data_IF_066059863794
#
_entry.id   IF_066059863794
#
_cell.length_a   1.000
_cell.length_b   1.000
_cell.length_c   1.000
_cell.angle_alpha   90.00
_cell.angle_beta   90.00
_cell.angle_gamma   90.00
#
_symmetry.space_group_name_H-M   'P 1'
#
loop_
_entity.id
_entity.type
_entity.pdbx_description
1 polymer ?
#
# COMPACT_ATOMS: atom_id res chain seq x y z
N UNK A 1 -9.91 4.70 -18.56
CA UNK A 1 -10.84 4.84 -17.76
C UNK A 1 -11.13 5.05 -16.37
N UNK A 2 -9.98 5.22 -16.01
CA UNK A 2 -9.68 5.74 -14.37
C UNK A 2 -10.03 7.24 -14.26
N UNK A 3 -9.69 8.38 -14.80
CA UNK A 3 -10.37 9.60 -14.23
C UNK A 3 -11.62 9.65 -14.28
N UNK A 4 -12.57 9.23 -14.93
CA UNK A 4 -14.40 9.05 -14.72
C UNK A 4 -14.57 8.49 -13.95
N UNK A 5 -13.94 7.37 -13.24
CA UNK A 5 -14.58 6.59 -12.12
C UNK A 5 -13.71 7.64 -10.72
N UNK A 6 -12.32 8.13 -10.71
CA UNK A 6 -11.91 9.05 -9.62
C UNK A 6 -13.12 10.51 -9.78
N UNK A 7 -13.50 11.19 -10.93
CA UNK A 7 -14.12 11.45 -11.25
C UNK A 7 -15.57 11.64 -10.71
N UNK A 8 -16.24 10.45 -11.06
CA UNK A 8 -17.19 9.76 -10.51
C UNK A 8 -17.38 9.52 -8.93
N UNK A 9 -16.35 9.50 -8.20
CA UNK A 9 -16.02 9.14 -6.55
C UNK A 9 -15.80 10.52 -5.95
N UNK A 10 -15.12 11.71 -6.71
CA UNK A 10 -15.06 13.22 -5.69
C UNK A 10 -16.10 13.39 -6.01
N UNK A 11 -17.02 12.83 -7.54
CA UNK A 11 -18.12 14.25 -7.54
C UNK A 11 -19.28 13.41 -6.75
N UNK A 12 -19.38 12.44 -6.74
CA UNK A 12 -20.54 11.22 -5.68
C UNK A 12 -19.95 11.99 -4.16
N UNK A 13 -18.91 12.39 -3.74
CA UNK A 13 -18.68 12.67 -2.14
C UNK A 13 -19.28 13.53 -2.17
N UNK A 14 -18.90 14.46 -3.61
CA UNK A 14 -19.14 16.09 -3.22
C UNK A 14 -20.84 15.95 -3.34
N UNK A 15 -21.65 15.32 -4.04
CA UNK A 15 -22.95 15.77 -4.19
C UNK A 15 -23.79 14.51 -2.63
N UNK A 16 -22.82 13.71 -2.04
CA UNK A 16 -23.36 13.39 -0.93
C UNK A 16 -23.24 14.07 0.31
N UNK A 17 -22.03 15.24 0.00
CA UNK A 17 -21.74 16.02 1.22
C UNK A 17 -23.15 17.29 0.79
N UNK A 18 -23.19 17.89 -0.45
CA UNK A 18 -24.52 18.46 -0.91
C UNK A 18 -25.62 18.33 -0.38
N UNK A 19 -25.90 16.83 -0.49
CA UNK A 19 -27.10 16.52 0.07
C UNK A 19 -27.07 16.34 1.17
N UNK A 20 -26.51 16.16 2.39
CA UNK A 20 -26.07 16.29 3.31
C UNK A 20 -26.71 17.22 3.88
N UNK A 21 -25.63 18.80 3.44
CA UNK A 21 -25.92 20.21 3.60
C UNK A 21 -27.45 20.34 3.81
N UNK A 22 -28.19 19.70 2.38
CA UNK A 22 -29.35 19.93 1.72
C UNK A 22 -30.18 19.70 2.85
N UNK A 23 -30.17 18.55 3.34
CA UNK A 23 -30.83 18.11 4.36
C UNK A 23 -30.64 18.04 6.05
N UNK A 24 -29.13 18.64 6.05
CA UNK A 24 -29.97 19.68 7.86
C UNK A 24 -29.99 20.94 7.78
N UNK A 25 -30.36 21.69 5.98
CA UNK A 25 -31.19 23.29 6.38
C UNK A 25 -32.39 22.75 6.29
N UNK A 26 -33.10 21.64 5.48
CA UNK A 26 -34.54 20.93 5.98
C UNK A 26 -34.71 20.93 7.57
N UNK A 27 -33.88 19.76 7.80
CA UNK A 27 -34.29 19.18 8.93
C UNK A 27 -34.23 20.74 10.18
N UNK A 28 -33.31 21.45 9.96
CA UNK A 28 -34.14 22.79 11.02
C UNK A 28 -35.17 23.39 10.67
N UNK A 29 -36.07 23.33 9.27
CA UNK A 29 -36.92 23.81 9.20
C UNK A 29 -38.14 22.71 9.68
N UNK A 30 -37.66 21.68 10.59
CA UNK A 30 -38.88 21.31 11.43
C UNK A 30 -38.50 21.70 12.66
N UNK A 31 -37.69 22.09 12.86
CA UNK A 31 -37.13 22.90 14.61
C UNK A 31 -35.86 23.04 14.85
N UNK A 32 -35.44 23.72 15.68
CA UNK A 32 -34.04 23.86 16.27
C UNK A 32 -34.04 22.51 17.27
N UNK A 33 -35.03 22.04 18.12
CA UNK A 33 -34.95 20.98 18.81
C UNK A 33 -34.91 19.66 18.35
N UNK A 34 -34.98 19.75 17.09
CA UNK A 34 -35.39 18.60 16.45
C UNK A 34 -33.83 17.96 16.03
N UNK A 35 -33.72 16.20 16.62
CA UNK A 35 -32.31 16.17 16.48
C UNK A 35 -31.69 15.52 15.41
N UNK A 36 -32.35 15.44 13.98
CA UNK A 36 -32.21 14.90 12.64
C UNK A 36 -30.69 16.03 12.19
N UNK A 37 -31.12 17.46 12.15
CA UNK A 37 -30.08 18.23 11.97
C UNK A 37 -28.94 18.15 12.73
N UNK A 38 -28.32 17.85 13.88
CA UNK A 38 -27.19 17.75 14.77
C UNK A 38 -26.96 16.28 14.71
N UNK A 39 -27.27 15.47 14.58
CA UNK A 39 -26.77 14.18 14.10
C UNK A 39 -26.02 14.43 12.49
N UNK A 40 -27.01 15.06 11.93
CA UNK A 40 -26.26 14.78 10.14
C UNK A 40 -25.10 15.72 9.94
N UNK A 41 -25.40 17.27 11.45
CA UNK A 41 -23.83 17.90 11.18
C UNK A 41 -22.64 16.94 11.88
N UNK A 42 -22.78 16.09 12.96
CA UNK A 42 -22.35 15.14 13.60
C UNK A 42 -21.49 13.97 12.22
N UNK A 43 -22.34 13.25 11.58
CA UNK A 43 -21.64 12.82 10.26
C UNK A 43 -21.15 13.81 9.34
N UNK A 44 -21.43 14.98 8.86
CA UNK A 44 -20.85 15.88 8.18
C UNK A 44 -19.40 15.76 8.54
N UNK A 45 -19.32 16.72 10.02
CA UNK A 45 -17.65 16.43 10.23
C UNK A 45 -16.90 15.22 10.55
N UNK A 46 -17.45 14.19 10.33
CA UNK A 46 -16.91 13.47 10.65
C UNK A 46 -16.10 12.61 9.36
N UNK A 47 -17.02 13.18 8.00
CA UNK A 47 -16.49 12.89 6.56
C UNK A 47 -14.62 13.01 6.60
N UNK A 48 -14.48 14.35 6.72
CA UNK A 48 -13.01 14.67 6.35
C UNK A 48 -12.46 13.28 7.96
N UNK A 49 -12.58 13.47 8.84
CA UNK A 49 -11.92 12.22 9.55
C UNK A 49 -11.37 10.97 8.99
N UNK A 50 -12.54 10.45 8.11
CA UNK A 50 -12.63 8.93 7.56
C UNK A 50 -12.00 8.91 6.79
N UNK A 51 -11.99 9.87 5.80
CA UNK A 51 -11.65 9.93 4.57
C UNK A 51 -10.37 9.64 4.64
N UNK A 52 -9.42 10.81 5.63
CA UNK A 52 -7.67 11.26 5.83
C UNK A 52 -7.50 9.59 6.83
N UNK A 53 -8.01 9.31 7.36
CA UNK A 53 -8.12 7.73 8.03
C UNK A 53 -7.77 6.37 6.96
N UNK A 54 -8.55 6.84 5.65
CA UNK A 54 -8.87 5.93 5.17
C UNK A 54 -7.64 5.95 3.95
N UNK A 55 -7.01 6.87 3.83
CA UNK A 55 -6.33 7.38 2.97
C UNK A 55 -4.53 7.33 4.10
N UNK A 56 -4.33 7.72 4.96
CA UNK A 56 -3.18 7.24 5.55
C UNK A 56 -2.53 5.23 5.89
N UNK A 57 -3.89 5.21 6.19
CA UNK A 57 -3.73 3.47 6.27
C UNK A 57 -3.03 3.01 4.67
N UNK A 58 -3.20 3.57 3.56
CA UNK A 58 -2.59 2.94 2.97
C UNK A 58 -1.16 3.08 2.38
N UNK A 59 -0.76 3.90 3.32
CA UNK A 59 0.93 4.28 3.45
C UNK A 59 1.76 3.77 4.54
N UNK A 60 2.77 3.09 4.54
CA UNK A 60 3.49 2.48 5.45
C UNK A 60 4.73 3.24 6.07
N UNK A 61 5.21 2.73 7.13
CA UNK A 61 5.85 3.66 7.64
C UNK A 61 6.47 2.18 8.44
N UNK A 62 8.11 2.60 8.54
CA UNK A 62 8.30 1.60 8.88
C UNK A 62 8.92 1.46 10.30
N UNK A 63 8.68 0.68 11.54
CA UNK A 63 8.91 0.36 12.54
C UNK A 63 9.90 -0.61 12.84
N UNK A 64 10.01 -0.90 14.13
CA UNK A 64 11.48 -1.76 14.76
C UNK A 64 11.06 -3.33 14.51
N UNK A 65 9.43 -3.89 14.41
CA UNK A 65 8.73 -5.01 14.70
C UNK A 65 9.26 -5.63 13.29
N UNK A 66 9.66 -4.58 12.37
CA UNK A 66 10.36 -5.14 10.51
C UNK A 66 11.53 -5.40 10.65
N UNK A 67 12.52 -5.31 11.63
CA UNK A 67 13.72 -5.55 11.68
C UNK A 67 14.25 -6.83 11.96
N UNK A 68 15.09 -7.23 10.98
CA UNK A 68 15.69 -8.89 11.03
C UNK A 68 16.93 -8.78 11.50
N UNK A 69 17.72 -7.78 12.47
CA UNK A 69 19.32 -7.09 13.30
C UNK A 69 20.04 -7.61 11.96
N UNK A 70 19.92 -7.47 10.90
CA UNK A 70 20.83 -6.58 9.62
C UNK A 70 21.14 -5.77 9.33
N UNK A 71 21.07 -5.06 9.24
CA UNK A 71 21.33 -2.96 9.39
C UNK A 71 21.08 -3.34 7.67
N UNK A 72 21.78 -3.76 6.69
CA UNK A 72 21.62 -3.88 5.20
C UNK A 72 20.11 -4.54 4.54
N UNK A 73 19.58 -5.59 5.36
CA UNK A 73 18.32 -6.02 5.13
C UNK A 73 17.56 -5.29 5.44
N UNK A 74 17.86 -4.44 6.88
CA UNK A 74 16.61 -3.43 7.07
C UNK A 74 16.87 -2.05 6.47
N UNK A 75 17.83 -2.15 5.60
CA UNK A 75 18.02 -0.64 4.75
C UNK A 75 17.04 -1.02 3.53
N UNK A 76 16.99 -2.04 3.01
CA UNK A 76 16.51 -3.03 1.53
C UNK A 76 15.37 -2.59 2.22
N UNK A 77 14.74 -3.41 3.35
CA UNK A 77 12.83 -3.00 3.49
C UNK A 77 12.45 -1.82 3.57
N UNK A 78 13.12 -0.73 4.55
CA UNK A 78 13.16 0.55 4.40
C UNK A 78 13.19 1.38 2.71
N UNK A 79 13.86 0.96 1.75
CA UNK A 79 13.99 1.30 0.73
C UNK A 79 12.35 0.71 0.10
N UNK A 80 12.14 -0.20 0.23
CA UNK A 80 11.40 -0.95 -0.39
C UNK A 80 9.68 -0.22 -0.07
N UNK A 81 9.83 -0.56 1.11
CA UNK A 81 8.63 -0.03 1.64
C UNK A 81 8.70 1.65 1.49
N UNK A 82 9.22 2.42 1.08
CA UNK A 82 9.77 4.03 0.36
C UNK A 82 9.11 4.06 -0.76
N UNK A 83 9.53 2.90 -1.96
CA UNK A 83 8.58 3.10 -3.19
C UNK A 83 7.65 2.67 -3.41
N UNK A 84 7.19 1.46 -2.13
CA UNK A 84 5.98 1.37 -2.38
C UNK A 84 4.89 2.76 -1.99
N UNK A 85 5.54 3.50 -0.76
CA UNK A 85 4.47 4.84 -0.92
C UNK A 85 4.82 5.67 -1.65
N UNK A 86 5.73 5.37 -2.60
CA UNK A 86 5.60 6.50 -4.01
C UNK A 86 4.80 6.23 -5.23
N UNK A 87 4.63 4.52 -5.30
CA UNK A 87 3.82 3.96 -6.00
C UNK A 87 1.98 4.41 -5.32
N UNK A 88 1.94 4.38 -4.46
CA UNK A 88 0.66 4.78 -3.81
C UNK A 88 0.56 5.95 -3.94
N UNK A 89 1.31 7.31 -3.83
CA UNK A 89 1.01 8.48 -4.04
C UNK A 89 1.02 8.71 -5.71
N UNK A 90 1.62 8.06 -6.71
CA UNK A 90 1.47 7.98 -8.04
C UNK A 90 -0.23 7.71 -8.13
N UNK A 91 -0.18 6.43 -7.95
CA UNK A 91 -2.00 6.27 -7.77
C UNK A 91 -3.04 6.99 -7.17
N UNK A 92 -2.72 7.91 -6.49
CA UNK A 92 -3.41 8.70 -5.47
C UNK A 92 -3.69 10.16 -6.46
N UNK A 93 -2.72 10.43 -6.66
CA UNK A 93 -2.36 11.58 -7.65
C UNK A 93 -2.83 11.78 -8.93
N UNK A 94 -2.66 10.29 -9.31
CA UNK A 94 -2.96 10.36 -11.24
C UNK A 94 -1.60 11.02 -11.85
N UNK A 95 -0.41 10.32 -10.99
CA UNK A 95 0.77 10.68 -11.94
C UNK A 95 0.80 10.19 -13.11
N UNK A 96 1.45 10.92 -14.04
CA UNK A 96 1.33 10.31 -15.96
C UNK A 96 2.05 9.07 -15.48
N UNK A 97 1.68 8.64 -16.50
CA UNK A 97 1.51 6.74 -17.19
C UNK A 97 3.12 6.58 -17.29
N UNK A 98 3.89 7.21 -17.63
CA UNK A 98 5.50 7.05 -18.16
C UNK A 98 6.18 6.77 -16.52
N UNK A 99 5.59 7.81 -16.02
CA UNK A 99 6.23 7.46 -14.39
C UNK A 99 5.96 6.98 -13.65
N UNK A 100 4.62 6.47 -13.85
CA UNK A 100 4.06 5.56 -13.01
C UNK A 100 4.80 4.09 -13.35
N UNK A 101 5.10 3.58 -14.72
CA UNK A 101 5.59 2.83 -15.00
C UNK A 101 7.14 2.68 -14.59
N UNK A 102 8.11 4.06 -15.07
CA UNK A 102 8.77 3.96 -13.97
C UNK A 102 9.52 3.16 -12.70
N UNK A 103 8.72 3.93 -11.98
CA UNK A 103 8.70 3.56 -10.79
C UNK A 103 8.36 2.16 -10.28
N UNK A 104 7.29 1.05 -11.19
CA UNK A 104 6.63 -0.44 -10.97
C UNK A 104 8.35 -1.17 -11.77
N UNK A 105 9.08 -0.74 -12.47
CA UNK A 105 10.63 -0.73 -13.23
C UNK A 105 11.48 -1.10 -12.22
N UNK A 106 11.38 0.20 -11.34
CA UNK A 106 12.59 0.36 -10.60
C UNK A 106 12.16 -0.42 -8.98
N UNK A 107 10.75 -0.48 -8.86
CA UNK A 107 10.14 -1.44 -7.89
C UNK A 107 10.83 -2.65 -8.30
N UNK A 108 10.70 -3.92 -9.37
CA UNK A 108 10.77 -4.69 -9.50
C UNK A 108 12.63 -5.20 -9.26
N UNK A 109 13.33 -3.89 -10.29
CA UNK A 109 14.71 -4.20 -10.33
C UNK A 109 14.92 -4.16 -8.75
N UNK A 110 14.61 -3.49 -8.09
CA UNK A 110 14.89 -3.57 -6.66
C UNK A 110 14.46 -4.87 -5.34
N UNK A 111 13.55 -5.31 -5.86
CA UNK A 111 12.72 -6.28 -5.39
C UNK A 111 13.86 -7.71 -5.57
N UNK A 112 14.07 -7.91 -6.80
CA UNK A 112 15.11 -9.17 -7.11
C UNK A 112 16.03 -8.86 -6.51
N UNK A 113 16.88 -7.83 -6.77
CA UNK A 113 18.48 -7.52 -5.87
C UNK A 113 18.20 -7.79 -4.46
N UNK A 114 17.18 -7.15 -3.81
CA UNK A 114 16.51 -7.28 -2.15
C UNK A 114 16.75 -9.07 -1.76
N UNK A 115 15.97 -9.64 -2.96
CA UNK A 115 15.95 -11.21 -2.76
C UNK A 115 16.66 -11.87 -2.94
N UNK A 116 17.66 -11.72 -3.98
CA UNK A 116 18.93 -12.13 -4.13
C UNK A 116 20.46 -12.13 -3.23
N UNK A 117 20.08 -11.03 -2.52
CA UNK A 117 20.81 -10.46 -1.31
C UNK A 117 20.55 -11.35 -0.14
N UNK A 118 18.98 -11.43 0.17
CA UNK A 118 18.91 -12.23 1.26
C UNK A 118 19.12 -13.97 0.81
N UNK A 119 18.81 -14.24 -0.07
CA UNK A 119 18.83 -15.79 -0.74
C UNK A 119 20.22 -16.46 -0.27
N UNK A 120 21.68 -15.24 -0.57
CA UNK A 120 22.98 -15.46 -0.38
C UNK A 120 23.15 -16.01 0.96
N UNK A 121 22.35 -14.52 1.92
CA UNK A 121 22.79 -14.64 3.13
C UNK A 121 22.28 -16.05 3.92
N UNK A 122 21.17 -16.30 3.24
CA UNK A 122 20.30 -17.30 3.91
C UNK A 122 21.09 -18.94 3.49
N UNK A 123 21.76 -18.71 2.28
CA UNK A 123 22.42 -19.96 2.25
C UNK A 123 24.16 -20.06 2.72
N UNK A 124 24.09 -19.03 2.72
CA UNK A 124 25.80 -18.50 3.71
C UNK A 124 25.66 -19.17 5.57
N UNK A 125 24.63 -18.78 5.88
CA UNK A 125 23.98 -19.24 7.27
C UNK A 125 23.53 -20.56 7.17
N UNK A 126 23.03 -21.28 6.41
CA UNK A 126 22.85 -22.69 5.86
C UNK A 126 21.41 -22.98 7.00
N UNK A 127 20.21 -21.69 6.24
CA UNK A 127 19.32 -21.89 6.88
C UNK A 127 18.22 -22.70 5.93
N UNK A 128 17.66 -23.78 6.68
CA UNK A 128 16.92 -25.34 6.31
C UNK A 128 15.45 -24.51 5.64
N UNK A 129 15.13 -23.62 5.73
CA UNK A 129 13.77 -22.76 5.12
C UNK A 129 14.01 -22.10 3.73
N UNK A 130 15.51 -22.17 3.40
CA UNK A 130 15.85 -21.43 2.30
C UNK A 130 14.94 -21.88 0.58
N UNK A 131 14.64 -23.41 0.57
CA UNK A 131 13.83 -23.52 -0.53
C UNK A 131 12.71 -23.02 -0.59
N UNK A 132 12.14 -22.93 0.72
CA UNK A 132 10.48 -22.59 0.92
C UNK A 132 10.08 -20.69 0.70
N UNK A 133 11.23 -20.18 1.07
CA UNK A 133 11.28 -19.08 1.23
C UNK A 133 11.66 -18.24 -0.23
N UNK A 134 12.45 -19.28 -1.19
CA UNK A 134 12.87 -18.89 -1.77
C UNK A 134 11.33 -18.79 -3.09
N UNK A 135 11.41 -20.06 -2.90
CA UNK A 135 9.33 -20.01 -3.87
C UNK A 135 8.61 -19.10 -3.52
N UNK A 136 8.71 -18.12 -2.47
CA UNK A 136 7.84 -17.47 -2.10
C UNK A 136 8.04 -15.44 -2.71
N UNK A 137 9.67 -15.71 -2.59
CA UNK A 137 10.46 -14.58 -3.62
C UNK A 137 10.34 -14.81 -5.45
N UNK A 138 10.24 -16.42 -6.22
CA UNK A 138 9.70 -16.02 -7.15
C UNK A 138 8.54 -16.15 -7.25
N UNK A 139 7.30 -16.62 -6.37
CA UNK A 139 5.90 -16.25 -6.65
C UNK A 139 5.61 -14.63 -6.56
N UNK A 140 6.07 -13.90 -6.01
CA UNK A 140 6.03 -12.70 -5.73
C UNK A 140 6.40 -11.91 -7.15
N UNK A 141 7.72 -12.13 -7.27
CA UNK A 141 8.71 -11.58 -8.47
C UNK A 141 7.15 -11.86 -9.75
N UNK A 142 6.88 -12.99 -9.94
CA UNK A 142 6.19 -13.31 -10.77
C UNK A 142 5.22 -12.79 -11.06
N UNK A 143 4.08 -12.59 -10.36
CA UNK A 143 2.77 -11.89 -9.96
C UNK A 143 3.20 -10.34 -10.13
N UNK A 144 4.45 -9.54 -9.65
CA UNK A 144 4.44 -8.48 -9.93
C UNK A 144 4.78 -8.12 -11.43
N UNK A 145 5.88 -9.18 -12.57
CA UNK A 145 6.00 -8.63 -13.54
C UNK A 145 4.71 -9.38 -14.00
N UNK A 146 3.38 -9.88 -14.24
CA UNK A 146 1.93 -10.32 -14.39
C UNK A 146 1.44 -8.93 -14.29
N UNK A 147 1.32 -7.96 -13.27
CA UNK A 147 0.74 -6.72 -13.05
C UNK A 147 1.50 -5.73 -13.77
N UNK A 148 3.04 -5.35 -14.14
CA UNK A 148 3.40 -4.69 -14.99
C UNK A 148 3.14 -5.07 -16.34
N UNK A 149 2.82 -5.88 -16.92
CA UNK A 149 1.95 -6.43 -18.55
C UNK A 149 1.01 -6.26 -18.53
N UNK A 150 0.46 -6.74 -17.33
CA UNK A 150 -1.50 -5.91 -17.40
C UNK A 150 -1.67 -4.56 -17.69
N UNK A 151 -0.71 -3.97 -16.96
CA UNK A 151 -1.22 -2.45 -16.32
C UNK A 151 -0.60 -1.87 -17.76
N UNK A 152 0.65 -2.23 -18.51
CA UNK A 152 1.16 -2.04 -19.97
C UNK A 152 -0.11 -2.29 -20.86
N UNK A 153 -0.79 -2.73 -20.93
CA UNK A 153 -1.77 -3.23 -22.19
C UNK A 153 -2.82 -2.39 -21.88
N UNK A 154 -3.42 -2.44 -20.12
CA UNK A 154 -4.83 -2.08 -20.01
C UNK A 154 -4.16 -0.56 -18.67
N UNK A 155 -4.03 0.66 -19.14
CA UNK A 155 -3.67 1.90 -18.29
C UNK A 155 -5.11 1.63 -17.08
N UNK A 156 -5.88 1.12 -17.27
CA UNK A 156 -7.17 1.52 -16.53
C UNK A 156 -7.32 0.44 -15.31
N UNK A 157 -6.19 -0.71 -15.53
CA UNK A 157 -5.89 -1.69 -14.01
C UNK A 157 -5.84 -0.61 -13.22
N UNK A 158 -6.26 -0.65 -12.02
CA UNK A 158 -6.18 0.12 -10.73
C UNK A 158 -4.59 -0.38 -9.92
N UNK A 159 -3.48 0.69 -10.09
CA UNK A 159 -2.30 0.78 -9.95
C UNK A 159 -2.67 1.13 -7.94
N UNK A 160 -3.45 1.28 -7.70
CA UNK A 160 -3.56 1.49 -5.97
C UNK A 160 -4.18 -0.30 -5.31
N UNK A 161 -4.68 -1.19 -6.02
CA UNK A 161 -4.45 -2.55 -6.05
C UNK A 161 -3.00 -3.33 -6.21
N UNK A 162 -2.29 -3.02 -7.07
CA UNK A 162 -0.98 -3.15 -7.03
C UNK A 162 -0.33 -2.84 -5.65
N UNK A 163 -0.33 -1.41 -5.52
CA UNK A 163 0.46 -0.98 -4.98
C UNK A 163 -0.03 -1.45 -3.10
N UNK A 164 -1.32 -1.58 -3.30
CA UNK A 164 -1.87 -2.98 -1.66
C UNK A 164 -1.31 -3.98 -1.50
N UNK A 165 -1.31 -5.14 -2.53
CA UNK A 165 -0.75 -5.64 -2.63
C UNK A 165 0.64 -6.28 -2.22
N UNK A 166 1.56 -5.65 -3.08
CA UNK A 166 2.99 -5.14 -2.76
C UNK A 166 3.45 -4.71 -1.34
N UNK A 167 2.35 -3.90 -0.39
CA UNK A 167 2.32 -3.48 0.83
C UNK A 167 2.04 -4.29 1.59
N UNK A 168 1.09 -5.19 1.24
CA UNK A 168 0.22 -5.90 2.31
C UNK A 168 1.48 -7.38 2.49
N UNK A 169 2.02 -7.87 1.07
CA UNK A 169 3.01 -8.89 0.76
C UNK A 169 3.71 -8.55 1.21
N UNK A 170 4.88 -7.37 1.35
CA UNK A 170 5.97 -6.85 2.01
C UNK A 170 5.75 -7.10 3.30
N UNK A 171 5.06 -6.40 3.82
CA UNK A 171 4.99 -6.29 5.21
C UNK A 171 4.67 -7.63 6.18
N UNK A 172 3.76 -9.02 5.43
CA UNK A 172 3.67 -10.12 5.94
C UNK A 172 4.75 -10.75 5.48
N UNK A 173 5.41 -10.69 4.55
CA UNK A 173 6.79 -11.54 4.68
C UNK A 173 7.85 -10.94 5.60
N UNK A 174 7.90 -9.63 5.79
CA UNK A 174 9.03 -9.34 6.84
C UNK A 174 8.56 -9.39 7.95
N UNK A 175 7.51 -9.97 8.59
CA UNK A 175 6.50 -10.20 10.03
C UNK A 175 6.64 -11.31 10.11
N UNK A 176 6.90 -12.11 9.03
CA UNK A 176 6.89 -13.73 9.23
C UNK A 176 7.84 -13.72 8.68
N UNK A 177 7.81 -14.79 7.30
CA UNK A 177 9.28 -15.87 6.65
C UNK A 177 10.10 -15.22 7.17
N UNK A 178 10.95 -13.27 7.09
CA UNK A 178 12.29 -13.36 6.81
C UNK A 178 12.60 -13.03 8.23
N UNK A 179 11.43 -13.24 9.56
CA UNK A 179 11.68 -13.36 10.83
C UNK A 179 12.39 -14.84 11.04
N UNK A 180 11.91 -15.54 10.58
CA UNK A 180 12.54 -17.22 10.46
C UNK A 180 13.91 -17.66 10.56
N UNK A 181 14.68 -16.84 9.24
CA UNK A 181 16.38 -16.73 9.59
C UNK A 181 16.79 -16.42 10.24
N UNK A 182 16.58 -15.49 11.38
CA UNK A 182 17.06 -14.31 12.28
C UNK A 182 17.94 -15.40 13.01
N UNK A 183 17.33 -16.36 13.66
CA UNK A 183 18.12 -17.13 14.48
C UNK A 183 19.61 -17.38 13.86
N UNK A 184 19.50 -17.83 12.86
CA UNK A 184 20.50 -17.97 11.83
C UNK A 184 21.45 -17.50 11.66
N UNK A 185 21.13 -15.80 11.72
CA UNK A 185 22.61 -15.33 11.27
C UNK A 185 22.81 -14.39 12.79
N UNK A 186 22.67 -14.76 13.83
CA UNK A 186 23.45 -14.51 15.44
C UNK A 186 24.26 -15.70 15.58
N UNK A 187 23.81 -17.02 14.78
CA UNK A 187 24.47 -18.11 15.53
C UNK A 187 26.14 -18.43 15.57
N UNK A 188 27.00 -17.33 14.81
CA UNK A 188 28.17 -17.11 14.34
C UNK A 188 29.38 -16.43 15.35
N UNK A 189 28.40 -15.58 16.15
CA UNK A 189 29.03 -15.34 17.16
C UNK A 189 30.03 -16.00 17.73
#
# INVERSE_FOLDING_TARGET
MTTVTKGISMFVLAVLILALLVMIVLGFMLGFTHPLPWVLIGVLVAIPWIHDKIVSRRFVKWDNSMSVGNELIDKDHKKLLGMINQLQTAAHYQTDTEETGKILDDLVAYTRYHFEREEQLMQQHHYTGFTAHKQQHDAMVQQVSKFIDEYRIDNTRTIENVALYLKTWLVNHIKGSDREYIPFLNDKK
#
